data_IF_947862866485
#
_entry.id   IF_947862866485
#
_cell.length_a   1.000
_cell.length_b   1.000
_cell.length_c   1.000
_cell.angle_alpha   90.00
_cell.angle_beta   90.00
_cell.angle_gamma   90.00
#
_symmetry.space_group_name_H-M   'P 1'
#
loop_
_entity.id
_entity.type
_entity.pdbx_description
1 polymer ?
#
# COMPACT_ATOMS: atom_id res chain seq x y z
N UNK A 1 -54.10 30.21 -43.73
CA UNK A 1 -55.37 29.95 -43.69
C UNK A 1 -56.09 28.64 -44.57
N UNK A 2 -57.00 27.97 -44.16
CA UNK A 2 -57.78 27.94 -42.81
C UNK A 2 -57.54 25.92 -42.40
N UNK A 3 -56.65 25.56 -41.49
CA UNK A 3 -57.56 25.48 -40.12
C UNK A 3 -58.52 23.65 -40.55
N UNK A 4 -57.73 22.80 -39.30
CA UNK A 4 -58.52 21.88 -38.99
C UNK A 4 -57.66 20.84 -37.82
N UNK A 5 -58.49 21.36 -36.21
CA UNK A 5 -57.52 20.68 -34.81
C UNK A 5 -58.90 20.17 -34.62
N UNK A 6 -58.87 18.65 -34.12
CA UNK A 6 -59.44 18.34 -32.87
C UNK A 6 -59.30 16.66 -32.84
N UNK A 7 -59.30 16.20 -30.93
CA UNK A 7 -58.61 15.70 -30.48
C UNK A 7 -59.29 14.46 -30.28
N UNK A 8 -58.96 13.48 -29.72
CA UNK A 8 -59.38 12.21 -28.87
C UNK A 8 -60.72 11.55 -29.13
N UNK A 9 -60.26 10.17 -28.82
CA UNK A 9 -61.08 9.31 -28.41
C UNK A 9 -60.43 8.21 -27.34
N UNK A 10 -60.90 8.25 -26.13
CA UNK A 10 -60.60 6.81 -25.66
C UNK A 10 -61.06 5.51 -26.10
N UNK A 11 -60.46 4.55 -25.60
CA UNK A 11 -61.01 2.93 -26.02
C UNK A 11 -60.35 2.52 -24.54
N UNK A 12 -61.52 1.62 -23.52
CA UNK A 12 -61.33 1.22 -22.39
C UNK A 12 -60.52 -0.19 -22.80
N UNK A 13 -59.62 -0.27 -21.89
CA UNK A 13 -58.88 -2.10 -21.97
C UNK A 13 -58.92 -1.97 -20.69
N UNK A 14 -59.68 -3.36 -19.74
CA UNK A 14 -60.05 -3.67 -18.73
C UNK A 14 -58.58 -4.28 -17.89
N UNK A 15 -58.55 -4.23 -16.77
CA UNK A 15 -57.70 -4.54 -16.06
C UNK A 15 -57.70 -5.74 -15.84
N UNK A 16 -57.12 -6.53 -15.76
CA UNK A 16 -56.90 -8.41 -15.21
C UNK A 16 -55.19 -8.08 -13.91
N UNK A 17 -55.89 -8.29 -12.64
CA UNK A 17 -55.49 -8.46 -11.71
C UNK A 17 -55.06 -9.64 -11.35
N UNK A 18 -53.73 -10.13 -11.63
CA UNK A 18 -53.21 -11.84 -11.47
C UNK A 18 -52.07 -10.94 -10.40
N UNK A 19 -52.14 -11.60 -9.10
CA UNK A 19 -51.64 -11.82 -7.80
C UNK A 19 -49.89 -12.61 -8.33
N UNK A 20 -48.88 -11.68 -8.07
CA UNK A 20 -47.47 -11.57 -8.28
C UNK A 20 -47.53 -12.39 -6.39
N UNK A 21 -47.22 -13.75 -6.01
CA UNK A 21 -47.06 -13.64 -5.05
C UNK A 21 -44.81 -13.11 -5.09
N UNK A 22 -44.74 -12.52 -3.87
CA UNK A 22 -43.62 -12.33 -3.87
C UNK A 22 -42.71 -13.54 -3.45
N UNK A 23 -41.82 -14.40 -4.36
CA UNK A 23 -40.86 -15.57 -3.98
C UNK A 23 -39.50 -14.20 -3.70
N UNK A 24 -39.59 -14.19 -2.35
CA UNK A 24 -37.95 -14.25 -1.61
C UNK A 24 -37.02 -15.19 -2.09
N UNK A 25 -37.12 -15.47 -2.71
CA UNK A 25 -35.26 -16.00 -3.71
C UNK A 25 -34.66 -15.13 -3.28
N UNK A 26 -33.92 -15.19 -1.99
CA UNK A 26 -32.59 -14.50 -2.02
C UNK A 26 -31.50 -15.60 -2.57
N UNK A 27 -31.70 -15.09 -3.64
CA UNK A 27 -30.40 -15.29 -4.82
C UNK A 27 -29.23 -15.87 -4.07
N UNK A 28 -29.29 -16.77 -3.15
CA UNK A 28 -27.30 -17.25 -3.07
C UNK A 28 -26.56 -17.53 -4.04
N UNK A 29 -26.13 -16.75 -4.34
CA UNK A 29 -24.83 -16.64 -5.43
C UNK A 29 -23.96 -18.11 -4.91
N UNK A 30 -24.03 -18.92 -5.70
CA UNK A 30 -22.87 -20.26 -5.14
C UNK A 30 -22.05 -19.23 -4.47
N UNK A 31 -21.60 -20.20 -2.95
CA UNK A 31 -20.02 -19.60 -2.37
C UNK A 31 -19.36 -19.81 -2.80
N UNK A 32 -18.27 -18.71 -3.38
CA UNK A 32 -17.33 -18.86 -4.20
C UNK A 32 -16.16 -19.55 -3.25
N UNK A 33 -15.99 -21.41 -4.01
CA UNK A 33 -14.93 -22.10 -3.17
C UNK A 33 -13.62 -21.50 -2.90
N UNK A 34 -13.42 -20.62 -3.87
CA UNK A 34 -11.53 -20.05 -3.48
C UNK A 34 -11.36 -19.27 -1.86
N UNK A 35 -10.34 -19.45 -1.65
CA UNK A 35 -10.02 -18.75 -1.00
C UNK A 35 -10.07 -17.43 -1.26
N UNK A 36 -10.69 -16.34 -0.94
CA UNK A 36 -10.15 -14.73 -1.11
C UNK A 36 -9.01 -14.21 -0.68
N UNK A 37 -8.46 -13.48 -1.86
CA UNK A 37 -7.23 -12.24 -1.72
C UNK A 37 -7.78 -11.14 -1.18
N UNK A 38 -6.75 -10.46 -0.19
CA UNK A 38 -7.02 -9.03 -0.13
C UNK A 38 -5.28 -8.54 -0.74
N UNK A 39 -5.50 -7.93 -1.71
CA UNK A 39 -3.85 -7.05 -1.66
C UNK A 39 -4.24 -6.07 -0.83
N UNK A 40 -2.71 -5.57 -0.53
CA UNK A 40 -2.30 -4.21 0.18
C UNK A 40 -1.29 -3.71 -0.13
N UNK A 41 -0.76 -2.66 -1.47
CA UNK A 41 -0.28 -2.03 -2.52
C UNK A 41 1.08 -1.38 -1.49
N UNK A 42 1.96 -0.51 -1.89
CA UNK A 42 3.08 -0.21 -1.56
C UNK A 42 3.04 1.05 -0.87
N UNK A 43 3.90 2.40 -0.57
CA UNK A 43 3.84 3.49 -0.56
C UNK A 43 3.84 3.53 -2.60
N UNK A 44 3.04 5.11 -2.76
CA UNK A 44 2.80 5.69 -4.20
C UNK A 44 2.12 4.49 -4.88
N UNK A 45 1.47 3.14 -4.33
CA UNK A 45 1.37 2.50 -4.92
C UNK A 45 -0.45 2.26 -5.19
N UNK A 46 -0.67 3.25 -4.60
CA UNK A 46 -2.91 3.36 -4.46
C UNK A 46 -2.74 5.03 -5.42
N UNK A 47 -3.58 5.09 -6.34
CA UNK A 47 -4.08 6.30 -6.99
C UNK A 47 -4.74 6.84 -5.64
N UNK A 48 -4.74 8.46 -5.45
CA UNK A 48 -5.55 9.17 -4.43
C UNK A 48 -6.10 10.32 -5.56
N UNK A 49 -7.11 10.70 -4.99
CA UNK A 49 -8.27 11.69 -5.46
C UNK A 49 -8.13 12.80 -4.44
N UNK A 50 -8.29 14.29 -4.96
CA UNK A 50 -8.61 15.83 -4.12
C UNK A 50 -9.48 16.02 -4.76
N UNK A 51 -10.07 17.29 -3.73
CA UNK A 51 -10.93 18.25 -3.73
C UNK A 51 -10.30 19.33 -3.48
N UNK A 52 -10.11 20.58 -4.13
CA UNK A 52 -9.81 21.73 -3.70
C UNK A 52 -10.57 22.72 -3.51
N UNK A 53 -10.43 23.67 -2.32
CA UNK A 53 -10.88 24.57 -1.43
C UNK A 53 -10.17 25.73 -0.87
N UNK A 54 -8.70 25.99 -1.47
CA UNK A 54 -7.73 26.41 -0.85
C UNK A 54 -7.78 27.82 -0.95
N UNK A 55 -7.63 28.60 0.32
CA UNK A 55 -7.32 29.71 0.32
C UNK A 55 -6.53 30.65 -0.37
N UNK A 56 -5.28 30.11 -0.51
CA UNK A 56 -4.04 30.71 -1.28
C UNK A 56 -3.47 29.28 -1.91
N UNK A 57 -2.55 30.02 -3.47
CA UNK A 57 -1.98 28.87 -3.83
C UNK A 57 -0.43 29.23 -4.48
N UNK A 58 0.18 28.74 -4.79
CA UNK A 58 2.10 29.37 -4.51
C UNK A 58 2.14 29.90 -5.28
N UNK A 59 1.44 30.00 -6.50
CA UNK A 59 1.54 30.29 -7.95
C UNK A 59 0.10 30.69 -8.62
N UNK A 60 -0.03 32.06 -9.10
CA UNK A 60 -1.30 32.14 -10.09
C UNK A 60 -2.12 30.95 -11.25
N UNK A 61 -0.88 30.18 -11.43
CA UNK A 61 -1.69 29.12 -12.18
C UNK A 61 -2.21 27.93 -11.52
N UNK A 62 -1.48 27.70 -10.37
CA UNK A 62 -2.17 26.53 -9.60
C UNK A 62 -3.70 27.02 -9.54
N UNK A 63 -4.32 25.78 -9.39
CA UNK A 63 -6.30 25.65 -9.02
C UNK A 63 -6.41 25.71 -7.45
N UNK A 64 -6.78 26.53 -7.31
CA UNK A 64 -7.33 26.75 -5.80
C UNK A 64 -8.95 25.76 -5.50
N UNK A 65 -9.85 25.94 -6.69
CA UNK A 65 -10.79 25.19 -6.63
C UNK A 65 -10.93 24.02 -7.56
N UNK A 66 -11.40 22.81 -7.10
CA UNK A 66 -11.57 21.63 -8.09
C UNK A 66 -12.75 20.99 -7.56
N UNK A 67 -13.40 20.49 -8.13
CA UNK A 67 -14.05 19.11 -8.00
C UNK A 67 -13.22 17.69 -7.73
N UNK A 68 -13.26 16.83 -7.33
CA UNK A 68 -12.55 15.36 -7.23
C UNK A 68 -12.12 14.79 -8.49
N UNK A 69 -10.72 15.06 -8.60
CA UNK A 69 -9.61 14.89 -9.28
C UNK A 69 -8.29 13.79 -9.59
N UNK A 70 -8.34 13.33 -9.77
CA UNK A 70 -6.49 11.74 -9.37
C UNK A 70 -5.51 13.19 -9.45
N UNK A 71 -5.13 13.40 -7.88
CA UNK A 71 -4.05 13.68 -7.42
C UNK A 71 -3.10 12.76 -7.73
N UNK A 72 -3.09 11.50 -7.56
CA UNK A 72 -2.31 10.63 -7.75
C UNK A 72 -2.41 9.40 -8.63
N UNK A 73 -1.52 8.93 -9.55
CA UNK A 73 -0.87 9.01 -10.23
C UNK A 73 -1.57 10.30 -11.50
N UNK A 74 -1.04 11.56 -11.56
CA UNK A 74 -1.23 12.68 -12.89
C UNK A 74 -0.22 12.42 -13.33
N UNK A 75 0.87 11.79 -14.27
CA UNK A 75 1.73 12.13 -14.98
C UNK A 75 2.14 13.27 -15.27
N UNK A 76 0.94 14.14 -16.16
CA UNK A 76 1.13 15.14 -16.63
C UNK A 76 1.58 16.43 -15.58
N UNK A 77 1.07 16.55 -14.40
CA UNK A 77 1.58 17.21 -13.53
C UNK A 77 3.07 16.95 -12.89
N UNK A 78 3.53 16.69 -13.61
CA UNK A 78 4.76 15.57 -13.18
C UNK A 78 5.81 16.01 -14.89
N UNK A 79 5.42 16.49 -15.43
CA UNK A 79 6.14 16.90 -16.51
C UNK A 79 6.75 18.09 -16.99
N UNK A 80 5.80 19.01 -16.25
CA UNK A 80 6.72 20.90 -16.31
C UNK A 80 6.78 21.21 -14.64
N UNK A 81 7.89 21.55 -14.11
CA UNK A 81 8.15 21.95 -12.94
C UNK A 81 7.17 22.70 -12.08
N UNK A 82 6.59 24.12 -13.37
CA UNK A 82 5.54 24.81 -12.70
C UNK A 82 4.18 23.93 -12.42
N UNK A 83 3.78 22.87 -12.79
CA UNK A 83 2.67 22.24 -12.61
C UNK A 83 3.23 21.10 -11.24
N UNK A 84 4.75 20.71 -11.07
CA UNK A 84 5.06 19.91 -10.05
C UNK A 84 4.97 20.66 -8.65
N UNK A 85 4.72 22.37 -8.92
CA UNK A 85 4.65 22.59 -7.75
C UNK A 85 3.48 23.50 -7.20
N UNK A 86 2.53 23.10 -8.29
CA UNK A 86 0.80 22.85 -7.77
C UNK A 86 1.05 21.32 -7.11
N UNK A 87 0.89 20.48 -7.82
CA UNK A 87 0.96 19.30 -7.04
C UNK A 87 1.55 18.37 -5.54
N UNK A 88 2.44 19.16 -5.72
CA UNK A 88 3.46 19.74 -4.53
C UNK A 88 2.76 20.03 -3.38
N UNK A 89 2.31 21.35 -3.49
CA UNK A 89 1.53 22.07 -2.41
C UNK A 89 0.19 21.57 -2.07
N UNK A 90 -0.37 20.45 -3.27
CA UNK A 90 -1.49 19.91 -3.12
C UNK A 90 -1.42 18.69 -2.17
N UNK A 91 -0.50 18.02 -2.43
CA UNK A 91 -0.72 16.18 -2.05
C UNK A 91 0.28 16.51 -0.33
N UNK A 92 1.03 17.67 -0.20
CA UNK A 92 1.63 18.35 0.81
C UNK A 92 0.96 17.14 2.27
N UNK A 93 1.35 16.60 3.23
CA UNK A 93 0.45 17.12 4.71
C UNK A 93 1.63 18.47 5.30
N UNK A 94 0.16 18.99 6.15
CA UNK A 94 1.14 19.74 7.46
C UNK A 94 0.53 19.84 8.94
N UNK A 95 1.51 19.96 9.36
CA UNK A 95 1.84 19.54 10.78
C UNK A 95 0.52 20.39 11.65
N UNK A 96 -0.58 20.04 12.27
CA UNK A 96 -1.24 20.76 13.14
C UNK A 96 -0.66 20.93 14.24
N UNK A 97 -0.18 21.96 15.30
CA UNK A 97 0.40 22.31 15.95
C UNK A 97 -0.55 21.86 17.55
N UNK A 98 -2.16 22.14 17.30
CA UNK A 98 -3.01 21.44 17.93
C UNK A 98 -3.15 20.45 18.06
N UNK A 99 -3.51 19.42 17.01
CA UNK A 99 -3.73 18.19 17.18
C UNK A 99 -2.51 17.15 17.31
N UNK A 100 -1.37 18.01 17.16
CA UNK A 100 0.10 16.96 17.40
C UNK A 100 0.23 15.93 15.89
N UNK A 101 -0.77 16.44 14.78
CA UNK A 101 -0.52 15.63 13.69
C UNK A 101 -0.17 16.09 12.91
N UNK A 102 -0.06 15.47 11.53
CA UNK A 102 -0.19 15.48 10.29
C UNK A 102 -1.35 15.40 9.61
N UNK A 103 -2.08 16.71 8.89
CA UNK A 103 -3.27 16.40 8.56
C UNK A 103 -3.09 16.84 6.81
N UNK A 104 -4.08 17.21 5.81
CA UNK A 104 -4.01 17.67 4.59
C UNK A 104 -3.98 18.88 4.82
N UNK A 105 -2.94 19.82 3.48
CA UNK A 105 -2.82 21.28 3.79
C UNK A 105 -4.33 22.28 3.27
N UNK A 106 -4.38 23.32 4.02
CA UNK A 106 -5.54 23.76 3.84
C UNK A 106 -6.70 24.16 2.53
N UNK A 107 -8.24 23.66 3.21
CA UNK A 107 -8.58 23.61 1.94
C UNK A 107 -8.58 22.06 1.03
N UNK A 108 -7.76 21.37 0.87
CA UNK A 108 -7.54 20.23 0.61
C UNK A 108 -7.74 18.67 1.34
N UNK A 109 -9.05 18.03 0.19
CA UNK A 109 -9.81 17.20 0.90
C UNK A 109 -9.00 15.73 -0.34
N UNK A 110 -8.86 14.79 0.63
CA UNK A 110 -8.29 13.47 0.02
C UNK A 110 -8.92 12.15 0.24
N UNK A 111 -9.07 11.52 -0.88
CA UNK A 111 -9.94 10.21 -1.01
C UNK A 111 -9.01 8.85 -1.67
N UNK A 112 -8.95 7.99 -1.23
CA UNK A 112 -8.39 6.68 -1.88
C UNK A 112 -9.67 6.35 -2.44
N UNK A 113 -9.70 6.01 -3.70
CA UNK A 113 -10.78 5.17 -4.84
C UNK A 113 -11.06 4.15 -4.73
N UNK A 114 -11.64 3.24 -5.03
CA UNK A 114 -11.88 1.48 -5.50
C UNK A 114 -11.32 0.75 -4.18
N UNK A 115 -11.64 1.32 -3.04
CA UNK A 115 -11.64 0.42 -1.62
C UNK A 115 -12.54 -0.85 -2.11
N UNK A 116 -12.05 -2.40 -1.69
CA UNK A 116 -12.10 -3.31 -2.32
C UNK A 116 -12.08 -3.70 -3.48
N UNK A 117 -12.40 -3.17 -4.47
CA UNK A 117 -11.44 -3.29 -6.15
C UNK A 117 -10.30 -3.16 -5.87
N UNK A 118 -9.67 -3.12 -7.36
CA UNK A 118 -8.50 -3.57 -7.68
C UNK A 118 -7.84 -2.51 -8.84
N UNK A 119 -8.98 -1.70 -9.41
CA UNK A 119 -8.24 -0.44 -10.90
C UNK A 119 -7.63 0.72 -10.00
N UNK A 120 -7.66 1.21 -8.79
CA UNK A 120 -6.96 2.25 -8.05
C UNK A 120 -5.35 1.65 -8.10
N UNK A 121 -5.00 0.43 -7.80
CA UNK A 121 -3.62 0.56 -7.90
C UNK A 121 -3.02 -1.31 -9.13
N UNK A 122 -3.78 -1.35 -9.83
CA UNK A 122 -3.36 -1.92 -11.01
C UNK A 122 -2.22 -1.77 -12.15
N UNK A 123 -2.87 -0.18 -12.39
CA UNK A 123 -2.09 1.03 -12.97
C UNK A 123 -2.51 2.63 -12.28
N UNK A 124 -1.48 3.15 -12.06
CA UNK A 124 -1.39 4.44 -10.99
C UNK A 124 -1.82 5.39 -12.58
N UNK A 125 -1.71 5.84 -13.37
CA UNK A 125 -1.79 6.32 -14.46
C UNK A 125 -2.20 5.88 -15.58
N UNK A 126 -3.69 5.36 -15.78
CA UNK A 126 -4.51 4.64 -16.74
C UNK A 126 -4.28 5.37 -18.25
N UNK A 127 -3.69 6.69 -17.79
CA UNK A 127 -4.13 7.57 -19.12
C UNK A 127 -2.42 7.75 -20.14
N UNK A 128 -1.32 6.59 -19.51
CA UNK A 128 -0.08 6.51 -20.27
C UNK A 128 -0.91 5.43 -21.53
N UNK A 129 -0.30 5.40 -22.63
CA UNK A 129 -0.22 4.43 -23.55
C UNK A 129 0.68 3.25 -23.04
N UNK A 130 0.33 1.91 -23.39
CA UNK A 130 1.43 0.61 -23.36
C UNK A 130 1.58 0.14 -21.71
N UNK A 131 0.34 0.22 -20.62
CA UNK A 131 0.17 -0.08 -19.60
C UNK A 131 1.81 0.03 -18.76
N UNK A 132 2.34 1.80 -19.25
CA UNK A 132 3.52 2.39 -18.44
C UNK A 132 3.37 2.54 -16.85
N UNK A 133 2.42 3.07 -16.71
CA UNK A 133 1.79 2.77 -15.32
C UNK A 133 1.40 1.81 -14.47
N UNK A 134 1.88 0.26 -15.11
CA UNK A 134 1.42 -0.88 -14.17
C UNK A 134 2.24 -1.40 -13.12
N UNK A 135 1.63 -1.96 -12.17
CA UNK A 135 2.33 -1.92 -10.78
C UNK A 135 1.38 -3.44 -10.66
N UNK A 136 0.93 -3.64 -10.01
CA UNK A 136 -0.18 -5.12 -10.06
C UNK A 136 -1.11 -5.69 -11.16
N UNK A 137 -0.96 -4.96 -12.19
CA UNK A 137 -1.76 -5.80 -13.53
C UNK A 137 -1.40 -6.92 -13.75
N UNK A 138 -0.66 -7.49 -13.45
CA UNK A 138 0.13 -9.01 -14.19
C UNK A 138 -0.42 -9.87 -12.98
N UNK A 139 -0.13 -9.46 -11.43
CA UNK A 139 -0.52 -10.14 -10.84
C UNK A 139 -1.84 -10.68 -10.97
N UNK A 140 -2.94 -9.31 -10.86
CA UNK A 140 -4.28 -9.33 -11.06
C UNK A 140 -4.75 -10.59 -12.32
N UNK A 141 -4.27 -10.09 -13.45
CA UNK A 141 -4.50 -10.92 -14.86
C UNK A 141 -4.23 -12.62 -14.35
N UNK A 142 -3.06 -12.87 -13.70
CA UNK A 142 -2.77 -14.16 -13.58
C UNK A 142 -3.91 -14.61 -12.51
N UNK A 143 -4.00 -14.03 -11.70
CA UNK A 143 -5.28 -14.31 -10.54
C UNK A 143 -6.98 -14.64 -11.45
N UNK A 144 -6.99 -13.57 -11.96
CA UNK A 144 -8.27 -13.73 -12.59
C UNK A 144 -8.69 -14.81 -13.81
N UNK A 145 -7.23 -15.18 -14.58
CA UNK A 145 -7.24 -16.61 -15.41
C UNK A 145 -7.45 -17.62 -14.51
N UNK A 146 -7.14 -17.55 -13.53
CA UNK A 146 -7.74 -18.49 -12.34
C UNK A 146 -9.04 -18.69 -11.51
N UNK A 147 -9.91 -17.97 -11.99
CA UNK A 147 -11.13 -17.67 -12.06
C UNK A 147 -11.55 -16.42 -10.50
N UNK A 148 -10.28 -16.07 -10.24
CA UNK A 148 -10.82 -14.98 -8.97
C UNK A 148 -11.26 -13.96 -9.99
N UNK A 149 -12.06 -13.10 -9.07
CA UNK A 149 -13.15 -12.15 -9.62
C UNK A 149 -12.52 -10.54 -8.51
N UNK A 150 -12.30 -9.29 -8.93
CA UNK A 150 -11.96 -8.36 -8.37
C UNK A 150 -13.60 -7.78 -7.72
N UNK A 151 -13.42 -7.60 -6.94
CA UNK A 151 -14.53 -6.60 -5.77
C UNK A 151 -15.36 -8.35 -5.42
N UNK A 152 -15.01 -9.77 -5.60
CA UNK A 152 -15.25 -10.65 -4.61
C UNK A 152 -14.71 -11.09 -3.99
N UNK A 153 -13.76 -12.53 -4.96
CA UNK A 153 -12.48 -13.41 -4.61
C UNK A 153 -11.50 -12.36 -4.44
N UNK A 154 -10.80 -11.71 -5.15
CA UNK A 154 -9.55 -10.36 -5.12
C UNK A 154 -10.34 -9.23 -4.96
N UNK A 155 -9.83 -8.93 -3.44
CA UNK A 155 -10.07 -7.91 -3.20
C UNK A 155 -8.63 -6.93 -2.87
N UNK A 156 -9.05 -5.10 -2.90
CA UNK A 156 -7.65 -4.05 -2.58
C UNK A 156 -7.96 -3.40 -1.80
N UNK A 157 -7.16 -3.24 -0.89
CA UNK A 157 -7.06 -2.24 -0.01
C UNK A 157 -6.45 -1.24 -0.11
N UNK A 158 -6.70 -0.11 -1.22
CA UNK A 158 -5.88 0.83 -1.83
C UNK A 158 -6.23 1.58 -0.19
N UNK A 159 -4.82 2.93 -0.38
CA UNK A 159 -4.92 3.59 1.01
C UNK A 159 -4.25 5.15 0.69
N UNK A 160 -4.43 5.74 1.47
CA UNK A 160 -3.63 7.05 1.09
C UNK A 160 -2.11 7.10 1.96
N UNK A 161 -1.31 6.90 1.27
CA UNK A 161 -0.02 6.03 1.48
C UNK A 161 1.14 7.23 2.83
N UNK A 162 0.51 8.48 2.07
CA UNK A 162 0.94 9.18 2.93
C UNK A 162 1.24 9.74 4.18
N UNK A 163 0.04 8.56 4.56
CA UNK A 163 0.04 8.22 6.37
C UNK A 163 0.43 6.98 6.88
N UNK A 164 0.67 7.12 8.35
CA UNK A 164 1.20 5.97 9.03
C UNK A 164 -0.02 5.07 9.79
N UNK A 165 0.20 4.23 10.53
CA UNK A 165 -1.24 3.39 11.07
C UNK A 165 -1.35 4.13 11.85
N UNK A 166 -0.43 4.79 12.87
CA UNK A 166 -1.17 5.97 14.17
C UNK A 166 -2.02 6.89 13.63
N UNK A 167 -2.00 7.43 12.81
CA UNK A 167 -3.11 8.79 12.92
C UNK A 167 -4.22 8.55 12.15
N UNK A 168 -4.90 9.76 11.94
CA UNK A 168 -6.69 8.88 11.71
C UNK A 168 -6.94 8.55 10.70
N UNK A 169 -5.89 8.81 9.59
CA UNK A 169 -6.50 8.25 8.26
C UNK A 169 -5.95 7.09 8.60
N UNK A 170 -4.99 6.20 8.78
CA UNK A 170 -4.38 5.16 9.34
C UNK A 170 -4.78 3.97 10.16
N UNK A 171 -5.69 4.96 11.39
CA UNK A 171 -6.47 4.02 12.18
C UNK A 171 -7.40 3.62 11.56
N UNK A 172 -8.26 4.41 10.20
CA UNK A 172 -9.44 4.45 9.57
C UNK A 172 -9.16 2.99 9.00
N UNK A 173 -8.17 3.52 8.18
CA UNK A 173 -7.52 2.06 6.98
C UNK A 173 -7.38 0.80 7.82
N UNK A 174 -6.76 1.09 8.63
CA UNK A 174 -7.00 -0.30 9.83
C UNK A 174 -8.59 -1.16 10.28
N UNK A 175 -9.45 -0.24 10.63
CA UNK A 175 -10.65 -0.72 10.68
C UNK A 175 -11.24 -1.13 9.16
N UNK A 176 -11.14 -0.41 8.42
CA UNK A 176 -11.65 -0.54 7.24
C UNK A 176 -10.76 -2.07 6.22
N UNK A 177 -9.49 -2.20 6.78
CA UNK A 177 -9.16 -3.45 6.25
C UNK A 177 -9.55 -4.76 7.46
N UNK A 178 -10.17 -4.22 8.79
CA UNK A 178 -10.52 -5.50 9.70
C UNK A 178 -11.80 -6.19 8.79
N UNK A 179 -13.08 -5.04 8.22
CA UNK A 179 -13.79 -5.10 8.15
C UNK A 179 -13.88 -5.90 6.62
N UNK A 180 -13.15 -5.51 5.59
CA UNK A 180 -13.03 -6.23 4.07
C UNK A 180 -12.74 -7.82 4.84
N UNK A 181 -11.51 -7.88 5.77
CA UNK A 181 -10.89 -9.38 5.88
C UNK A 181 -13.11 -10.25 6.12
N UNK A 182 -13.60 -9.67 7.19
CA UNK A 182 -14.28 -10.13 7.73
C UNK A 182 -15.49 -10.42 6.75
N UNK A 183 -15.90 -9.58 5.43
CA UNK A 183 -16.49 -9.48 4.87
C UNK A 183 -16.38 -10.39 3.95
N UNK A 184 -15.07 -10.95 3.24
CA UNK A 184 -14.34 -11.72 2.49
C UNK A 184 -14.64 -13.17 3.24
N UNK A 185 -14.45 -13.24 4.53
CA UNK A 185 -14.86 -14.37 5.63
C UNK A 185 -16.35 -14.66 5.32
N UNK A 186 -17.13 -14.17 5.51
CA UNK A 186 -18.24 -14.24 5.63
C UNK A 186 -18.91 -14.78 3.77
N UNK A 187 -18.35 -14.13 2.91
CA UNK A 187 -18.82 -14.19 1.71
C UNK A 187 -18.33 -15.67 1.02
N UNK A 188 -17.48 -16.14 1.36
CA UNK A 188 -16.54 -17.16 1.03
C UNK A 188 -16.55 -18.13 1.80
N UNK A 189 -16.68 -18.29 3.23
CA UNK A 189 -16.76 -19.04 3.55
C UNK A 189 -15.58 -20.09 4.26
N UNK A 190 -14.02 -19.04 3.83
CA UNK A 190 -12.77 -19.02 4.27
C UNK A 190 -12.23 -17.84 4.18
N UNK A 191 -11.22 -18.04 5.15
CA UNK A 191 -10.27 -17.43 5.75
C UNK A 191 -9.38 -16.58 4.14
N UNK A 192 -9.05 -15.40 4.60
CA UNK A 192 -8.78 -14.43 3.17
C UNK A 192 -6.97 -14.72 3.57
N UNK A 193 -6.45 -14.56 1.88
CA UNK A 193 -4.83 -14.26 2.11
C UNK A 193 -4.26 -12.85 2.00
N UNK A 194 -3.80 -12.37 2.92
CA UNK A 194 -3.44 -11.18 2.93
C UNK A 194 -2.10 -10.80 2.11
N UNK A 195 -1.80 -10.54 1.18
CA UNK A 195 -1.16 -9.88 0.33
C UNK A 195 -0.53 -8.63 0.33
N UNK A 196 0.81 -8.38 0.39
CA UNK A 196 1.74 -6.56 0.50
C UNK A 196 2.57 -6.62 -0.09
N UNK A 197 2.94 -5.41 -0.63
CA UNK A 197 4.21 -5.61 -1.40
C UNK A 197 4.87 -4.27 -0.62
N UNK A 198 6.10 -3.56 -0.79
CA UNK A 198 6.59 -2.71 0.23
C UNK A 198 6.07 -2.13 1.57
N UNK A 199 6.08 -1.04 1.23
CA UNK A 199 5.07 0.03 2.82
C UNK A 199 3.82 -1.23 3.66
N UNK A 200 3.07 -1.70 2.00
CA UNK A 200 1.71 -2.28 2.12
C UNK A 200 2.70 -3.53 3.63
N UNK A 201 3.35 -3.73 3.61
CA UNK A 201 4.07 -5.22 4.65
C UNK A 201 4.08 -4.97 5.76
N UNK A 202 4.20 -3.13 5.91
CA UNK A 202 4.65 -2.71 7.35
C UNK A 202 2.95 -2.33 7.90
N UNK A 203 2.17 -1.89 7.01
CA UNK A 203 0.47 -1.45 7.67
C UNK A 203 0.07 -3.20 7.71
N UNK A 204 0.49 -3.68 6.95
CA UNK A 204 -0.29 -5.35 7.16
C UNK A 204 0.89 -5.84 8.31
N UNK A 205 1.72 -5.82 8.82
CA UNK A 205 2.54 -6.07 10.00
C UNK A 205 1.55 -5.78 11.30
N UNK A 206 1.57 -4.00 11.25
CA UNK A 206 1.13 -3.26 12.08
C UNK A 206 -0.37 -3.96 12.41
N UNK A 207 -1.32 -4.30 11.58
CA UNK A 207 -2.58 -4.37 11.52
C UNK A 207 -2.29 -6.03 12.23
N UNK A 208 -1.92 -6.82 12.06
CA UNK A 208 -2.05 -8.28 12.23
C UNK A 208 -1.85 -8.32 13.80
N UNK A 209 -0.44 -7.34 13.92
CA UNK A 209 0.37 -7.23 15.59
C UNK A 209 -1.02 -6.76 16.40
N UNK A 210 -1.96 -6.10 15.90
CA UNK A 210 -2.92 -5.57 16.37
C UNK A 210 -4.13 -6.31 16.90
N UNK A 211 -4.09 -7.14 15.84
CA UNK A 211 -5.22 -8.00 16.57
C UNK A 211 -4.91 -9.58 17.39
N UNK A 212 -6.18 -9.91 17.93
CA UNK A 212 -6.26 -11.42 18.37
C UNK A 212 -5.84 -12.33 17.64
N UNK A 213 -5.30 -13.46 18.57
CA UNK A 213 -5.14 -14.96 17.56
C UNK A 213 -6.06 -15.54 17.23
N UNK A 214 -7.55 -15.48 18.27
CA UNK A 214 -8.61 -15.89 17.95
C UNK A 214 -9.38 -15.29 16.72
N UNK A 215 -9.32 -14.02 16.41
CA UNK A 215 -9.44 -13.18 15.13
C UNK A 215 -8.58 -13.66 13.80
N UNK A 216 -7.43 -13.70 14.05
CA UNK A 216 -6.41 -14.21 12.85
C UNK A 216 -7.07 -15.23 12.12
N UNK A 217 -7.04 -16.36 13.33
CA UNK A 217 -7.33 -17.81 12.80
C UNK A 217 -8.57 -17.56 12.62
N UNK A 218 -9.54 -17.18 12.35
CA UNK A 218 -10.88 -17.22 11.94
C UNK A 218 -10.80 -16.39 10.82
N UNK A 219 -9.92 -15.61 10.20
CA UNK A 219 -10.22 -14.55 9.38
C UNK A 219 -9.27 -14.73 8.50
N UNK A 220 -7.87 -14.65 8.80
CA UNK A 220 -6.56 -15.14 7.65
C UNK A 220 -5.85 -15.90 7.71
N UNK A 221 -5.94 -16.65 6.49
CA UNK A 221 -5.77 -17.44 6.15
C UNK A 221 -4.07 -17.53 6.27
N UNK A 222 -3.48 -16.70 5.83
CA UNK A 222 -1.79 -16.53 5.72
C UNK A 222 -1.54 -15.47 4.91
N UNK A 223 -0.12 -14.76 5.53
CA UNK A 223 0.57 -13.40 5.04
C UNK A 223 1.43 -13.43 4.18
N UNK A 224 1.36 -12.79 2.77
CA UNK A 224 2.14 -13.10 1.81
C UNK A 224 2.79 -11.38 1.95
N UNK A 225 4.12 -11.33 2.00
CA UNK A 225 4.86 -10.11 2.37
C UNK A 225 5.78 -10.01 1.18
N UNK A 226 5.70 -9.45 -0.12
CA UNK A 226 6.76 -8.92 -1.34
C UNK A 226 7.54 -7.59 -0.77
N UNK A 227 8.89 -7.71 -0.96
CA UNK A 227 9.69 -6.29 -0.82
C UNK A 227 9.24 -5.71 0.74
N UNK A 228 9.03 -6.32 2.15
CA UNK A 228 8.82 -5.63 2.91
C UNK A 228 9.71 -4.80 3.72
N UNK A 229 9.85 -3.34 3.57
CA UNK A 229 11.18 -2.53 4.39
C UNK A 229 10.95 -2.85 5.64
N UNK A 230 11.18 -4.10 6.19
CA UNK A 230 10.86 -4.14 8.15
C UNK A 230 11.81 -3.11 8.38
N UNK A 231 13.30 -3.59 8.42
CA UNK A 231 14.02 -2.41 8.59
C UNK A 231 14.37 -1.20 8.54
N UNK A 232 13.27 -0.67 7.39
CA UNK A 232 13.50 0.74 6.79
C UNK A 232 14.38 0.65 5.60
N UNK A 233 14.39 1.50 4.93
CA UNK A 233 15.47 2.10 3.48
C UNK A 233 16.30 3.01 3.91
N UNK A 234 17.68 2.97 3.71
CA UNK A 234 18.31 4.17 3.35
C UNK A 234 18.05 5.15 2.67
N UNK A 235 17.32 5.22 1.60
CA UNK A 235 16.43 5.86 0.23
C UNK A 235 15.83 6.55 1.02
N UNK A 236 15.16 6.74 2.31
CA UNK A 236 14.72 7.60 2.66
C UNK A 236 14.86 9.02 3.30
N UNK A 237 16.44 8.67 3.21
CA UNK A 237 17.41 9.61 3.99
C UNK A 237 17.85 10.41 2.68
N UNK A 238 18.04 10.17 1.54
CA UNK A 238 17.97 11.32 0.60
C UNK A 238 16.74 12.57 0.33
N UNK A 239 15.52 11.05 0.55
CA UNK A 239 14.15 11.83 -0.20
C UNK A 239 14.24 13.01 1.10
N UNK A 240 14.52 12.87 2.53
CA UNK A 240 14.48 13.72 3.41
C UNK A 240 15.02 15.01 3.50
N UNK A 241 16.72 14.72 2.83
CA UNK A 241 17.47 15.33 3.09
C UNK A 241 17.45 16.49 1.78
N UNK A 242 17.71 15.87 0.79
CA UNK A 242 17.88 16.55 -0.35
C UNK A 242 17.15 16.73 -1.55
N UNK A 243 15.76 15.69 -1.21
CA UNK A 243 14.95 14.96 -2.27
C UNK A 243 15.01 13.91 -3.33
N UNK A 244 14.09 13.23 -3.25
CA UNK A 244 14.24 11.95 -4.79
C UNK A 244 13.65 12.54 -5.59
N UNK A 245 13.67 12.40 -6.94
CA UNK A 245 12.31 12.02 -8.16
C UNK A 245 12.14 10.95 -8.39
N UNK A 246 12.40 10.00 -7.22
CA UNK A 246 11.52 8.67 -7.46
C UNK A 246 12.43 8.00 -9.30
N UNK A 247 13.11 8.46 -9.75
CA UNK A 247 13.02 8.43 -11.32
C UNK A 247 12.44 8.80 -12.16
N UNK A 248 12.07 9.80 -11.89
CA UNK A 248 10.88 10.55 -12.91
C UNK A 248 12.06 11.70 -13.17
N UNK A 249 12.72 11.96 -14.99
CA UNK A 249 13.67 13.06 -15.29
C UNK A 249 13.38 14.19 -14.71
N UNK A 250 11.82 14.54 -15.16
CA UNK A 250 11.76 15.96 -15.12
C UNK A 250 11.02 16.82 -14.10
N UNK A 251 10.92 15.85 -12.99
CA UNK A 251 10.48 16.17 -11.67
C UNK A 251 12.01 16.43 -11.32
N UNK A 252 12.41 17.60 -10.48
CA UNK A 252 13.32 17.89 -9.32
C UNK A 252 13.02 17.81 -8.29
N UNK A 253 14.22 17.67 -7.43
CA UNK A 253 14.09 16.79 -6.30
C UNK A 253 14.03 17.88 -5.26
N UNK A 254 14.35 19.19 -5.10
CA UNK A 254 13.87 19.86 -4.13
C UNK A 254 12.59 20.06 -4.30
N UNK A 255 12.25 20.42 -5.28
CA UNK A 255 10.68 20.57 -5.38
C UNK A 255 9.97 19.61 -4.99
N UNK A 256 9.86 18.44 -4.55
CA UNK A 256 9.46 17.44 -4.22
C UNK A 256 9.78 17.05 -2.80
N UNK A 257 10.61 17.28 -2.48
CA UNK A 257 11.24 17.22 -0.99
C UNK A 257 10.25 17.71 -0.18
N UNK A 258 9.81 19.00 -0.46
CA UNK A 258 8.80 19.73 0.84
C UNK A 258 7.92 18.85 0.73
N UNK A 259 6.84 18.36 -0.12
CA UNK A 259 5.67 16.95 0.21
C UNK A 259 6.54 15.44 1.09
N UNK A 260 7.50 15.14 0.22
CA UNK A 260 8.22 14.26 1.10
C UNK A 260 8.89 13.96 2.59
N UNK A 261 9.15 15.20 2.91
CA UNK A 261 9.39 15.19 4.59
C UNK A 261 7.90 15.68 5.21
N UNK A 262 6.53 15.57 4.30
CA UNK A 262 5.56 15.65 5.10
C UNK A 262 4.91 14.55 5.56
N UNK A 263 5.35 13.43 4.62
CA UNK A 263 4.69 12.21 4.59
C UNK A 263 5.18 11.32 6.10
N UNK A 264 4.29 10.48 6.71
CA UNK A 264 4.53 10.15 8.10
C UNK A 264 5.08 8.20 7.27
N UNK A 265 4.46 8.22 6.42
CA UNK A 265 4.85 6.72 5.72
C UNK A 265 6.84 6.59 5.70
N UNK A 266 7.17 7.65 5.14
CA UNK A 266 8.72 8.04 5.03
C UNK A 266 9.61 8.27 6.16
N UNK A 267 9.00 8.41 7.44
CA UNK A 267 9.60 8.62 8.66
C UNK A 267 9.10 7.14 9.04
N UNK A 268 8.65 6.47 8.81
CA UNK A 268 8.46 4.93 9.53
C UNK A 268 8.84 4.08 9.03
N UNK A 269 9.59 4.40 7.42
CA UNK A 269 10.84 3.88 6.28
C UNK A 269 11.92 4.28 6.54
N UNK A 270 12.10 5.09 7.65
CA UNK A 270 13.75 5.29 8.30
C UNK A 270 14.38 4.04 8.64
N UNK A 271 15.60 3.87 8.06
CA UNK A 271 16.83 2.74 8.72
C UNK A 271 16.28 2.55 10.22
N UNK A 272 16.24 1.72 10.49
CA UNK A 272 15.66 1.31 12.30
C UNK A 272 16.95 1.01 12.78
N UNK A 273 17.44 1.46 14.10
CA UNK A 273 18.66 1.04 14.81
C UNK A 273 19.13 0.01 14.74
N UNK A 274 17.97 -0.93 15.13
CA UNK A 274 18.33 -2.47 15.90
C UNK A 274 18.31 -3.18 14.29
N UNK A 275 18.22 -2.89 13.21
CA UNK A 275 18.73 -3.43 12.03
C UNK A 275 19.98 -2.66 10.95
N UNK A 276 20.18 -1.43 11.15
CA UNK A 276 21.29 -0.98 10.87
C UNK A 276 22.29 -0.62 11.54
N UNK A 277 22.26 -0.76 12.82
CA UNK A 277 22.95 -0.56 13.90
C UNK A 277 23.39 0.47 14.39
N UNK A 278 24.74 1.09 14.60
CA UNK A 278 25.18 2.57 14.77
C UNK A 278 26.23 2.55 13.16
N UNK A 279 26.34 2.11 12.17
CA UNK A 279 26.73 2.51 11.08
C UNK A 279 26.85 4.18 10.57
N UNK A 280 27.33 4.75 10.20
CA UNK A 280 27.25 6.20 9.41
C UNK A 280 25.71 6.01 8.09
N UNK A 281 24.82 6.42 7.95
CA UNK A 281 24.31 6.41 6.79
C UNK A 281 24.40 8.07 6.27
N UNK A 282 24.92 9.21 6.94
CA UNK A 282 24.78 10.09 6.15
C UNK A 282 26.43 10.81 6.48
N UNK A 283 27.24 11.33 5.87
CA UNK A 283 28.49 12.35 6.15
C UNK A 283 28.18 13.79 5.73
N UNK A 284 28.41 14.37 5.99
CA UNK A 284 28.24 15.71 5.58
C UNK A 284 30.09 16.77 6.16
N UNK A 285 30.37 17.63 5.98
CA UNK A 285 31.58 17.93 6.65
C UNK A 285 31.42 18.76 7.58
N UNK A 286 30.02 18.79 8.15
CA UNK A 286 30.13 19.29 9.70
C UNK A 286 29.87 17.86 10.74
N UNK A 287 28.98 17.22 10.27
CA UNK A 287 28.68 15.85 10.86
C UNK A 287 28.20 14.38 10.60
N UNK A 288 28.31 13.60 10.82
CA UNK A 288 27.99 11.58 10.38
C UNK A 288 26.67 11.97 11.36
N UNK A 289 25.71 11.18 10.83
CA UNK A 289 24.72 10.20 10.83
C UNK A 289 24.76 9.01 11.23
N UNK A 290 24.49 8.65 12.03
CA UNK A 290 24.00 7.13 12.75
C UNK A 290 22.01 6.87 12.49
N UNK A 291 21.59 5.72 12.54
CA UNK A 291 20.27 5.56 12.46
C UNK A 291 19.68 6.24 14.26
N UNK A 292 20.64 6.04 14.97
CA UNK A 292 20.51 6.92 16.84
C UNK A 292 20.24 8.48 16.71
N UNK A 293 20.84 9.31 15.69
CA UNK A 293 21.21 10.40 15.39
C UNK A 293 19.96 11.23 14.56
N UNK A 294 18.68 10.59 14.28
CA UNK A 294 17.71 11.44 13.53
C UNK A 294 16.87 12.74 14.17
N UNK A 295 17.26 12.86 15.63
CA UNK A 295 16.91 14.17 15.99
C UNK A 295 17.09 15.73 15.69
N UNK A 296 18.81 15.35 15.50
CA UNK A 296 20.17 16.02 15.16
C UNK A 296 19.50 16.18 13.21
N UNK A 297 19.66 15.08 12.59
CA UNK A 297 19.41 14.57 11.49
C UNK A 297 18.55 15.79 10.73
N UNK A 298 17.02 15.60 11.65
CA UNK A 298 16.11 16.56 10.82
C UNK A 298 15.97 17.86 11.12
N UNK A 299 16.92 18.06 12.61
CA UNK A 299 17.12 20.04 12.76
C UNK A 299 18.47 20.14 11.70
N UNK A 300 19.45 19.80 11.21
CA UNK A 300 20.49 20.08 10.29
C UNK A 300 19.89 20.08 8.78
N UNK A 301 18.87 19.01 8.72
CA UNK A 301 18.07 19.16 7.33
C UNK A 301 16.73 20.84 6.96
N UNK A 302 16.66 21.06 8.65
CA UNK A 302 15.78 22.27 8.66
C UNK A 302 14.47 21.75 8.16
N UNK A 303 14.29 20.75 8.76
CA UNK A 303 12.74 19.74 9.29
C UNK A 303 12.04 19.89 10.42
N UNK A 304 11.99 21.15 10.74
CA UNK A 304 11.33 21.03 12.56
C UNK A 304 10.57 19.95 13.04
N UNK A 305 9.75 19.74 12.60
CA UNK A 305 8.84 18.37 12.97
C UNK A 305 9.39 17.00 12.92
N UNK A 306 10.45 16.74 12.19
CA UNK A 306 11.32 15.63 11.96
C UNK A 306 11.05 14.73 12.89
N UNK A 307 11.68 14.95 14.22
CA UNK A 307 11.92 14.62 15.20
C UNK A 307 10.23 13.70 15.74
N UNK A 308 9.33 15.22 16.20
CA UNK A 308 7.96 14.38 16.71
C UNK A 308 7.59 13.22 15.90
N UNK A 309 7.43 13.81 15.02
CA UNK A 309 6.57 12.70 13.72
C UNK A 309 7.44 11.32 13.53
N UNK A 310 8.85 11.13 13.48
CA UNK A 310 9.46 10.07 13.65
C UNK A 310 9.02 9.09 15.26
N UNK A 311 9.05 10.54 16.38
CA UNK A 311 8.43 9.53 17.63
C UNK A 311 7.59 8.80 17.58
N UNK A 312 6.39 9.39 16.71
CA UNK A 312 5.10 8.71 16.48
C UNK A 312 4.89 7.36 15.39
N UNK A 313 6.05 7.09 14.89
CA UNK A 313 5.65 6.13 14.27
C UNK A 313 7.03 4.85 14.16
N UNK A 314 7.94 5.43 14.88
CA UNK A 314 9.01 4.39 14.88
C UNK A 314 8.79 2.97 15.84
N UNK A 315 7.93 2.80 16.52
CA UNK A 315 7.47 2.04 17.71
C UNK A 315 6.24 1.33 16.86
N UNK A 316 5.86 1.29 15.65
CA UNK A 316 4.74 0.75 15.21
C UNK A 316 4.84 -0.57 14.71
N UNK A 317 6.01 -0.71 14.52
CA UNK A 317 6.20 -2.50 14.25
C UNK A 317 6.67 -3.14 15.45
N UNK A 318 6.35 -2.98 16.95
CA UNK A 318 6.46 -3.48 17.93
C UNK A 318 7.62 -4.31 17.89
N UNK A 319 9.12 -3.82 17.68
CA UNK A 319 10.09 -4.45 17.60
C UNK A 319 10.01 -5.99 16.24
N UNK A 320 9.67 -5.55 15.30
CA UNK A 320 9.51 -6.41 14.50
C UNK A 320 8.93 -8.02 15.01
N UNK A 321 7.83 -8.07 16.07
CA UNK A 321 7.12 -9.17 16.34
C UNK A 321 6.47 -9.49 15.51
N UNK A 322 6.44 -11.22 15.55
CA UNK A 322 6.23 -11.98 13.99
C UNK A 322 4.48 -11.50 14.60
N UNK A 323 4.20 -11.49 12.55
CA UNK A 323 2.11 -11.48 12.55
C UNK A 323 1.51 -12.13 13.30
N UNK A 324 1.85 -13.53 13.63
CA UNK A 324 1.38 -14.54 14.57
C UNK A 324 0.01 -14.96 13.38
N UNK A 325 -0.01 -15.64 12.22
CA UNK A 325 -0.29 -16.26 10.84
C UNK A 325 0.93 -16.96 10.20
N UNK A 326 0.50 -17.68 9.26
CA UNK A 326 1.25 -18.46 8.42
C UNK A 326 1.91 -17.17 7.11
N UNK A 327 3.00 -17.08 7.20
CA UNK A 327 3.95 -16.04 6.87
C UNK A 327 4.66 -16.84 5.71
N UNK A 328 4.29 -15.98 4.33
CA UNK A 328 5.24 -16.21 3.22
C UNK A 328 5.57 -15.05 3.37
N UNK A 329 7.30 -14.83 2.92
CA UNK A 329 8.36 -13.94 3.06
C UNK A 329 9.07 -14.29 1.44
N UNK A 330 8.80 -12.94 1.15
CA UNK A 330 9.38 -12.93 -0.32
C UNK A 330 10.16 -11.49 -0.61
N UNK A 331 11.36 -11.32 -1.08
CA UNK A 331 12.15 -10.27 -1.18
C UNK A 331 13.33 -10.74 -2.58
N UNK A 332 13.55 -9.41 -3.04
CA UNK A 332 14.77 -9.61 -3.62
C UNK A 332 16.39 -9.40 -3.38
N UNK A 333 17.67 -9.97 -4.06
CA UNK A 333 18.90 -9.55 -4.03
C UNK A 333 19.76 -9.85 -5.17
N UNK A 334 20.68 -8.84 -4.89
CA UNK A 334 21.23 -8.79 -6.59
C UNK A 334 21.42 -7.40 -7.43
N UNK A 335 20.41 -7.10 -6.53
CA UNK A 335 20.17 -5.61 -6.85
C UNK A 335 20.91 -4.42 -6.26
N UNK A 336 21.94 -3.30 -6.65
CA UNK A 336 22.91 -2.57 -6.10
C UNK A 336 21.95 -1.53 -5.61
N UNK A 337 22.00 -1.56 -4.23
CA UNK A 337 21.48 -0.72 -3.53
C UNK A 337 21.57 -0.23 -2.68
N UNK A 338 20.92 1.39 -2.39
CA UNK A 338 21.71 2.62 -1.95
C UNK A 338 21.51 2.69 -0.03
N UNK A 339 22.78 2.71 0.57
CA UNK A 339 23.04 2.36 2.03
C UNK A 339 23.79 3.29 2.69
N UNK A 340 24.49 4.41 2.03
CA UNK A 340 24.76 5.49 3.13
C UNK A 340 25.38 6.81 2.00
N UNK A 341 25.32 7.45 2.27
CA UNK A 341 25.31 8.85 1.66
C UNK A 341 26.56 9.79 2.33
N UNK A 342 27.06 10.79 1.18
CA UNK A 342 28.43 11.79 1.45
C UNK A 342 27.72 12.86 0.60
N UNK A 343 27.76 13.77 1.23
CA UNK A 343 27.20 15.48 1.23
C UNK A 343 28.57 16.35 0.95
N UNK A 344 28.43 17.14 0.13
CA UNK A 344 29.79 18.35 0.31
C UNK A 344 29.29 19.40 0.82
N UNK A 345 29.77 20.32 0.54
CA UNK A 345 29.12 22.09 1.35
C UNK A 345 27.92 22.37 0.70
N UNK A 346 27.09 21.74 -0.61
CA UNK A 346 25.53 21.84 -0.62
C UNK A 346 24.83 21.21 0.15
N UNK A 347 24.94 20.73 1.17
CA UNK A 347 24.39 20.09 2.33
C UNK A 347 23.30 21.05 3.13
N UNK A 348 22.03 20.99 2.77
CA UNK A 348 21.23 19.56 2.34
C UNK A 348 20.71 19.70 0.99
N UNK A 349 20.69 20.89 0.47
CA UNK A 349 20.05 21.51 -0.77
C UNK A 349 20.62 21.25 -1.90
N UNK A 350 21.83 20.36 -2.19
CA UNK A 350 22.35 19.47 -3.37
C UNK A 350 22.45 18.09 -2.89
N UNK A 351 22.45 17.23 -4.07
CA UNK A 351 22.52 15.59 -4.20
C UNK A 351 23.60 15.42 -3.31
N UNK A 352 24.19 14.07 -3.01
CA UNK A 352 25.03 13.05 -2.19
C UNK A 352 25.84 13.61 -3.65
N UNK A 353 27.59 13.48 -2.94
CA UNK A 353 28.46 13.60 -3.97
C UNK A 353 28.91 12.07 -3.92
N UNK A 354 28.62 11.35 -3.07
CA UNK A 354 28.89 9.85 -3.11
C UNK A 354 27.73 9.37 -2.55
N UNK A 355 27.37 8.21 -3.09
CA UNK A 355 26.02 7.05 -2.45
C UNK A 355 27.43 5.69 -2.37
N UNK A 356 27.46 5.46 -1.15
CA UNK A 356 27.41 3.97 -0.99
C UNK A 356 26.59 2.98 -0.76
N UNK A 357 26.74 1.58 -1.69
CA UNK A 357 25.81 0.74 -2.27
C UNK A 357 25.74 -0.69 -1.14
N UNK A 358 24.96 -1.44 -1.09
CA UNK A 358 25.37 -2.49 -0.48
C UNK A 358 23.83 -3.87 -1.51
N UNK A 359 23.69 -4.47 -1.03
CA UNK A 359 22.73 -5.41 -1.16
C UNK A 359 21.37 -5.39 -1.30
N UNK A 360 20.80 -5.72 -2.02
CA UNK A 360 19.13 -5.29 -1.55
C UNK A 360 17.94 -5.73 -3.37
N UNK A 361 17.29 -5.15 -3.49
CA UNK A 361 15.99 -4.82 -4.44
C UNK A 361 16.35 -3.85 -5.32
N UNK A 362 17.47 -2.86 -4.96
CA UNK A 362 17.09 -1.36 -5.43
C UNK A 362 16.50 -0.01 -4.91
N UNK A 363 16.00 -0.92 -3.71
CA UNK A 363 15.15 0.66 -3.06
C UNK A 363 15.27 0.08 -1.48
N UNK A 364 15.11 -1.40 -1.11
CA UNK A 364 15.31 -1.96 0.04
C UNK A 364 16.21 -2.72 0.74
N UNK A 365 17.21 -2.47 1.40
CA UNK A 365 18.55 -3.05 1.76
C UNK A 365 18.17 -4.23 2.25
N UNK A 366 18.93 -5.42 1.82
CA UNK A 366 18.70 -6.47 2.16
C UNK A 366 18.65 -6.96 3.77
N UNK A 367 19.70 -6.48 4.73
CA UNK A 367 18.93 -6.70 6.32
C UNK A 367 17.60 -5.89 6.41
N UNK A 368 17.31 -5.15 5.71
CA UNK A 368 15.86 -5.11 6.36
C UNK A 368 14.54 -6.09 6.20
N UNK A 369 14.92 -6.05 4.59
CA UNK A 369 13.69 -7.33 3.96
C UNK A 369 13.88 -8.92 4.91
N UNK A 370 14.83 -9.07 5.44
CA UNK A 370 15.71 -10.26 5.93
C UNK A 370 15.03 -10.10 7.48
N UNK A 371 14.07 -8.98 7.85
CA UNK A 371 13.77 -9.12 9.15
C UNK A 371 12.69 -10.85 9.24
N UNK A 372 12.14 -10.61 8.43
CA UNK A 372 10.70 -11.74 8.24
C UNK A 372 11.30 -13.01 9.08
N UNK A 373 12.75 -13.09 8.14
CA UNK A 373 13.26 -14.76 8.19
C UNK A 373 13.36 -15.21 10.19
N UNK A 374 13.08 -14.08 10.85
CA UNK A 374 13.24 -14.42 12.43
C UNK A 374 12.00 -14.78 12.93
N UNK A 375 10.77 -14.51 12.10
CA UNK A 375 9.69 -15.44 12.83
C UNK A 375 9.71 -16.59 12.38
N UNK A 376 8.50 -17.36 13.17
CA UNK A 376 8.74 -18.52 13.51
C UNK A 376 7.98 -19.22 12.19
N UNK A 377 8.49 -20.25 11.91
CA UNK A 377 7.69 -21.03 10.63
C UNK A 377 7.54 -20.11 9.53
N UNK A 378 8.00 -18.79 8.89
CA UNK A 378 7.67 -18.08 7.80
C UNK A 378 8.50 -19.01 7.04
N UNK A 379 8.13 -19.36 6.24
CA UNK A 379 8.45 -19.64 4.56
C UNK A 379 8.89 -18.45 3.24
N UNK A 380 10.69 -18.69 3.31
CA UNK A 380 10.92 -17.37 2.95
C UNK A 380 11.73 -18.06 1.27
N UNK A 381 11.04 -17.04 0.31
CA UNK A 381 11.66 -17.25 -1.47
C UNK A 381 12.53 -15.57 -1.35
N UNK A 382 13.08 -16.17 -2.31
CA UNK A 382 14.51 -14.95 -2.61
C UNK A 382 14.48 -14.82 -3.69
N UNK A 383 13.62 -13.76 -4.23
CA UNK A 383 14.23 -13.48 -6.12
C UNK A 383 15.43 -13.39 -5.85
N UNK A 384 16.37 -13.44 -7.15
CA UNK A 384 17.69 -12.76 -7.75
C UNK A 384 17.83 -11.82 -8.84
N UNK A 385 18.45 -10.16 -8.60
CA UNK A 385 18.11 -9.80 -9.81
C UNK A 385 16.83 -9.11 -10.20
N UNK A 386 16.00 -9.03 -9.25
CA UNK A 386 14.57 -8.39 -9.70
C UNK A 386 14.53 -7.34 -8.69
N UNK A 387 14.25 -6.37 -9.60
CA UNK A 387 14.03 -4.87 -9.17
C UNK A 387 13.01 -4.40 -7.96
N UNK A 388 12.92 -3.55 -6.90
CA UNK A 388 11.53 -3.94 -5.91
C UNK A 388 10.13 -3.63 -6.90
N UNK A 389 10.10 -2.49 -7.76
CA UNK A 389 8.86 -2.56 -8.31
C UNK A 389 8.30 -3.86 -9.06
N UNK A 390 9.47 -4.37 -9.86
CA UNK A 390 9.12 -5.78 -10.34
C UNK A 390 9.07 -6.75 -9.94
N UNK A 391 8.86 -6.77 -8.18
CA UNK A 391 8.82 -8.30 -7.29
C UNK A 391 7.34 -8.36 -7.47
N UNK A 392 6.22 -8.05 -7.81
CA UNK A 392 5.06 -7.65 -7.74
C UNK A 392 4.44 -8.48 -9.34
N UNK A 393 4.96 -8.39 -10.08
CA UNK A 393 5.40 -9.16 -11.52
C UNK A 393 6.13 -10.09 -12.45
N UNK A 394 7.13 -10.49 -11.30
CA UNK A 394 7.68 -11.64 -11.79
C UNK A 394 7.13 -12.93 -11.55
N UNK A 395 7.68 -13.56 -12.74
CA UNK A 395 6.72 -14.73 -13.15
C UNK A 395 6.97 -15.96 -11.84
N UNK A 396 7.83 -15.84 -11.07
CA UNK A 396 8.34 -16.84 -9.72
C UNK A 396 7.38 -16.38 -8.56
N UNK A 397 7.62 -15.05 -8.35
CA UNK A 397 6.54 -14.49 -7.15
C UNK A 397 5.15 -14.74 -8.02
N UNK A 398 4.56 -14.62 -8.80
CA UNK A 398 3.18 -14.79 -9.54
C UNK A 398 3.04 -16.40 -8.96
N UNK A 399 3.58 -17.58 -9.75
CA UNK A 399 3.83 -18.42 -9.66
C UNK A 399 3.67 -19.19 -8.18
N UNK A 400 4.43 -18.26 -6.90
CA UNK A 400 5.08 -19.07 -5.63
C UNK A 400 3.24 -18.87 -4.86
N UNK A 401 2.57 -17.93 -5.60
CA UNK A 401 1.56 -17.07 -5.12
C UNK A 401 0.25 -18.07 -5.68
N UNK A 402 0.35 -18.48 -6.83
CA UNK A 402 -0.40 -19.48 -7.43
C UNK A 402 -0.73 -20.95 -6.57
N UNK A 403 0.51 -21.45 -5.65
CA UNK A 403 1.10 -22.38 -5.53
C UNK A 403 0.46 -22.76 -4.18
N UNK A 404 0.42 -21.47 -3.29
CA UNK A 404 -0.51 -20.83 -1.82
C UNK A 404 -1.70 -21.38 -2.47
N UNK A 405 -2.22 -20.97 -3.01
CA UNK A 405 -3.67 -20.82 -3.58
C UNK A 405 -4.45 -22.50 -3.76
N UNK A 406 -3.47 -23.32 -4.04
CA UNK A 406 -3.31 -25.16 -5.00
C UNK A 406 -3.58 -25.51 -3.18
N UNK A 407 -2.29 -24.96 -2.18
CA UNK A 407 -2.60 -26.04 -1.02
C UNK A 407 -3.70 -25.65 0.10
N UNK A 408 -3.62 -24.58 -0.20
CA UNK A 408 -4.79 -24.21 0.88
C UNK A 408 -6.41 -24.73 0.10
N UNK A 409 -6.06 -25.39 -1.00
CA UNK A 409 -7.36 -25.92 -1.52
C UNK A 409 -7.98 -27.67 -1.16
N UNK A 410 -7.20 -28.23 -0.40
CA UNK A 410 -7.31 -29.61 -0.27
C UNK A 410 -8.00 -29.35 1.17
N UNK A 411 -9.31 -30.35 1.49
CA UNK A 411 -9.37 -30.19 2.59
C UNK A 411 -8.54 -31.40 3.61
N UNK A 412 -8.54 -31.50 4.69
CA UNK A 412 -7.39 -31.84 5.34
C UNK A 412 -8.28 -33.82 5.21
N UNK A 413 -6.88 -34.21 4.66
CA UNK A 413 -7.20 -35.78 4.35
C UNK A 413 -8.02 -36.67 5.61
N UNK A 414 -9.23 -36.95 5.60
CA UNK A 414 -10.11 -37.48 6.27
C UNK A 414 -8.77 -38.64 6.71
N UNK A 415 -8.21 -38.93 7.97
CA UNK A 415 -8.06 -40.03 8.55
C UNK A 415 -8.64 -40.81 8.75
N UNK A 416 -8.26 -42.05 7.57
CA UNK A 416 -8.63 -43.26 7.69
C UNK A 416 -8.74 -43.59 9.06
N UNK A 417 -9.88 -44.06 9.54
CA UNK A 417 -10.59 -44.12 10.61
C UNK A 417 -10.64 -45.89 10.11
N UNK A 418 -9.32 -46.56 11.32
CA UNK A 418 -9.01 -47.77 10.88
C UNK A 418 -9.99 -48.53 12.16
N UNK A 419 -11.04 -48.82 11.40
CA UNK A 419 -11.92 -49.79 11.97
C UNK A 419 -11.63 -50.99 12.82
N UNK A 420 -11.13 -50.97 13.54
CA UNK A 420 -10.34 -51.68 14.06
C UNK A 420 -12.24 -52.94 14.45
N UNK A 421 -12.44 -54.08 14.02
CA UNK A 421 -13.46 -54.53 13.89
C UNK A 421 -13.16 -55.32 14.93
N UNK A 422 -13.94 -56.39 15.57
CA UNK A 422 -13.70 -57.24 16.96
C UNK A 422 -13.12 -58.64 16.65
N UNK A 423 -12.73 -59.04 17.54
CA UNK A 423 -12.93 -60.39 17.64
C UNK A 423 -12.25 -60.94 19.14
N UNK A 424 -13.68 -61.78 19.89
CA UNK A 424 -13.90 -61.94 21.01
C UNK A 424 -12.45 -63.57 21.20
N UNK A 425 -12.12 -63.46 22.31
CA UNK A 425 -12.07 -65.14 23.30
C UNK A 425 -11.05 -65.34 24.29
N UNK A 426 -11.38 -66.08 25.26
CA UNK A 426 -11.10 -66.56 26.54
C UNK A 426 -10.26 -65.28 27.66
#
# INVERSE_FOLDING_TARGET
MRARRACLCFGLVVVLVAGLTTDNHKLNAPRSALMPIVIVPGTGGSQLEARLDKPSSPHWWCARQADWFRLWLDTKELLLDALTQCWADNIRLMWNETAGAMQNAPGVETRTPDFGGVSAFSELDPSLPLHASSYFRDLIAALEARGYVAGSSLLGAPYDFRYAPSSKVGRRFTADLRALLERAREASGRPALLLAHSYGCLLSLHFLQGQSAAWKAKHVAGFVSAGGPYGGSAHELVVLASGSNEGVATVHPLTIRHEQRTYESNHLMLPSPAVFGAAPLVTTPERTYAPTQYADFFADIGWRHGAQVYGQVRSLLRGFAPPGVPTHCVYAVGQRTERNYTYGRGWPDAQPERVGHGDGDGTVNVESAEVCRRWPGTNVTVLRGVAHMDIVKDGDFIAAVEALLADVGAPPAEGVRAERGSEIAV
#
